data_IF_507190361970
#
_entry.id   IF_507190361970
#
_cell.length_a   1.000
_cell.length_b   1.000
_cell.length_c   1.000
_cell.angle_alpha   90.00
_cell.angle_beta   90.00
_cell.angle_gamma   90.00
#
_symmetry.space_group_name_H-M   'P 1'
#
loop_
_entity.id
_entity.type
_entity.pdbx_description
1 polymer ?
#
# COMPACT_ATOMS: atom_id res chain seq x y z
N UNK A 1 9.44 2.06 15.86
CA UNK A 1 8.98 3.48 15.51
C UNK A 1 8.69 3.80 14.01
N UNK A 2 7.79 3.01 12.98
CA UNK A 2 8.28 2.99 11.78
C UNK A 2 7.65 4.49 10.90
N UNK A 3 8.77 5.57 10.97
CA UNK A 3 8.13 6.97 11.14
C UNK A 3 6.99 6.86 9.57
N UNK A 4 7.89 6.31 8.48
CA UNK A 4 7.28 6.46 7.16
C UNK A 4 5.90 5.81 7.36
N UNK A 5 5.61 4.61 7.74
CA UNK A 5 4.22 3.90 7.67
C UNK A 5 2.88 4.53 9.00
N UNK A 6 3.98 4.60 9.75
CA UNK A 6 3.19 4.85 10.95
C UNK A 6 2.54 6.56 10.86
N UNK A 7 3.04 7.41 9.95
CA UNK A 7 2.69 8.73 9.35
C UNK A 7 1.65 8.60 8.52
N UNK A 8 1.93 7.51 7.61
CA UNK A 8 0.65 7.04 6.54
C UNK A 8 -0.51 6.86 6.82
N UNK A 9 -0.77 6.02 7.94
CA UNK A 9 -1.65 5.62 8.90
C UNK A 9 -2.57 6.72 9.53
N UNK A 10 -1.59 7.49 10.53
CA UNK A 10 -2.02 8.48 10.85
C UNK A 10 -2.45 9.75 9.37
N UNK A 11 -2.22 10.13 9.02
CA UNK A 11 -2.85 10.91 7.71
C UNK A 11 -4.18 10.50 7.25
N UNK A 12 -4.38 9.29 6.83
CA UNK A 12 -5.25 8.65 5.94
C UNK A 12 -6.74 8.44 7.05
N UNK A 13 -6.28 7.96 8.25
CA UNK A 13 -7.20 7.82 9.38
C UNK A 13 -7.49 9.13 9.86
N UNK A 14 -6.73 10.43 9.79
CA UNK A 14 -7.11 11.68 9.72
C UNK A 14 -8.37 12.24 8.84
N UNK A 15 -7.80 12.08 7.78
CA UNK A 15 -8.58 12.33 6.85
C UNK A 15 -9.98 11.87 6.71
N UNK A 16 -9.51 10.55 6.55
CA UNK A 16 -11.23 9.41 7.10
C UNK A 16 -11.51 9.44 8.33
N UNK A 17 -11.49 10.25 8.93
CA UNK A 17 -11.61 10.10 10.49
C UNK A 17 -13.07 10.24 11.31
N UNK A 18 -13.54 10.63 10.14
CA UNK A 18 -15.61 10.70 10.01
C UNK A 18 -16.00 9.46 10.04
N UNK A 19 -15.39 8.51 8.93
CA UNK A 19 -15.83 7.19 9.02
C UNK A 19 -15.50 5.91 8.92
N UNK A 20 -14.08 6.41 9.41
CA UNK A 20 -13.65 5.06 10.16
C UNK A 20 -13.46 5.07 11.64
N UNK A 21 -13.18 6.23 12.46
CA UNK A 21 -13.07 6.65 13.25
C UNK A 21 -11.69 6.18 13.72
N UNK A 22 -11.63 5.68 14.99
CA UNK A 22 -10.22 5.41 15.54
C UNK A 22 -9.62 4.35 15.10
N UNK A 23 -10.21 3.19 14.19
CA UNK A 23 -9.77 2.38 13.63
C UNK A 23 -9.09 2.15 12.57
N UNK A 24 -9.36 2.61 11.65
CA UNK A 24 -8.65 3.81 10.54
C UNK A 24 -8.51 2.75 9.15
N UNK A 25 -9.38 1.59 9.05
CA UNK A 25 -9.70 0.37 8.31
C UNK A 25 -9.02 1.30 6.69
N UNK A 26 -9.92 2.30 6.25
CA UNK A 26 -8.93 2.67 5.16
C UNK A 26 -7.44 2.95 4.59
N UNK A 27 -7.19 3.18 6.19
CA UNK A 27 -6.00 3.35 5.82
C UNK A 27 -5.00 1.73 5.91
N UNK A 28 -5.64 1.05 6.66
CA UNK A 28 -5.09 -0.27 6.49
C UNK A 28 -5.18 -0.95 5.32
N UNK A 29 -6.55 -0.30 4.81
CA UNK A 29 -6.62 -1.08 2.94
C UNK A 29 -5.17 -0.83 2.21
N UNK A 30 -5.13 1.17 2.29
CA UNK A 30 -4.85 1.60 1.20
C UNK A 30 -2.95 1.29 1.48
N UNK A 31 -3.08 1.27 2.92
CA UNK A 31 -1.36 0.81 2.77
C UNK A 31 -1.04 -0.56 2.31
N UNK A 32 -1.79 -1.53 2.78
CA UNK A 32 -1.83 -2.86 2.55
C UNK A 32 -2.21 -3.19 0.99
N UNK A 33 -2.60 -2.48 0.30
CA UNK A 33 -2.36 -2.80 -1.07
C UNK A 33 -1.40 -2.13 -2.03
N UNK A 34 -0.63 -0.79 -1.09
CA UNK A 34 0.52 -0.10 -2.05
C UNK A 34 1.21 -0.78 -1.86
N UNK A 35 1.90 -1.92 -0.17
CA UNK A 35 2.92 -2.71 -0.22
C UNK A 35 2.37 -4.00 -1.02
N UNK A 36 1.54 -4.57 -1.07
CA UNK A 36 0.83 -5.93 -2.13
C UNK A 36 1.86 -5.34 -3.76
N UNK A 37 1.08 -4.39 -4.22
CA UNK A 37 1.87 -3.80 -5.56
C UNK A 37 3.11 -3.57 -5.47
N UNK A 38 3.90 -3.08 -4.45
CA UNK A 38 5.22 -3.17 -4.27
C UNK A 38 5.98 -4.16 -3.97
N UNK A 39 5.58 -5.48 -3.67
CA UNK A 39 5.83 -6.85 -3.64
C UNK A 39 5.50 -7.10 -5.17
N UNK A 40 4.44 -7.07 -6.17
CA UNK A 40 4.07 -7.56 -7.01
C UNK A 40 5.62 -6.87 -7.55
N UNK A 41 6.11 -5.81 -7.94
CA UNK A 41 6.56 -4.85 -8.87
C UNK A 41 8.08 -5.91 -8.99
N UNK A 42 8.36 -6.40 -7.73
CA UNK A 42 9.45 -7.07 -7.47
C UNK A 42 9.85 -8.50 -7.97
N UNK A 43 8.30 -9.44 -7.61
CA UNK A 43 8.06 -10.83 -7.83
C UNK A 43 8.09 -10.94 -9.49
N UNK A 44 7.08 -9.67 -10.14
CA UNK A 44 6.68 -10.17 -11.40
C UNK A 44 7.77 -10.08 -12.48
N UNK A 45 8.83 -9.20 -12.39
CA UNK A 45 10.02 -9.38 -13.27
C UNK A 45 10.61 -10.69 -13.31
N UNK A 46 10.92 -11.14 -11.51
CA UNK A 46 11.32 -12.41 -11.78
C UNK A 46 10.71 -13.74 -11.96
N UNK A 47 9.87 -13.78 -12.08
CA UNK A 47 8.84 -14.61 -12.49
C UNK A 47 8.59 -14.83 -13.99
N UNK A 48 8.65 -13.50 -14.97
CA UNK A 48 9.03 -13.42 -16.25
C UNK A 48 10.28 -13.71 -16.79
N UNK A 49 11.11 -13.77 -15.85
CA UNK A 49 12.92 -14.36 -16.37
C UNK A 49 12.44 -16.44 -16.78
N UNK A 50 11.55 -16.90 -15.83
CA UNK A 50 11.65 -18.24 -16.13
C UNK A 50 10.20 -18.47 -17.00
N UNK A 51 9.34 -18.01 -16.70
CA UNK A 51 8.18 -18.27 -17.48
C UNK A 51 8.10 -18.01 -18.58
N UNK A 52 7.71 -18.89 -19.81
CA UNK A 52 6.97 -17.96 -21.13
C UNK A 52 6.33 -17.06 -20.84
N UNK A 53 5.57 -16.78 -22.16
CA UNK A 53 3.94 -16.00 -22.02
C UNK A 53 2.78 -16.63 -21.92
N UNK A 54 3.27 -17.98 -22.68
CA UNK A 54 2.61 -19.05 -22.60
C UNK A 54 1.78 -19.49 -21.30
N UNK A 55 2.71 -19.74 -20.67
CA UNK A 55 2.99 -20.45 -19.16
C UNK A 55 2.39 -19.20 -18.48
N UNK A 56 2.77 -17.95 -18.48
CA UNK A 56 2.36 -16.85 -17.65
C UNK A 56 0.42 -17.05 -17.86
N UNK A 57 0.13 -16.90 -18.84
CA UNK A 57 -1.08 -16.40 -19.35
C UNK A 57 -2.01 -18.07 -18.41
N UNK A 58 -1.54 -19.53 -18.34
CA UNK A 58 -1.90 -20.46 -18.14
C UNK A 58 -2.08 -20.39 -16.35
N UNK A 59 -1.27 -19.54 -15.63
CA UNK A 59 -0.92 -19.48 -14.04
C UNK A 59 -1.40 -18.11 -13.60
N UNK A 60 -2.09 -17.49 -14.40
CA UNK A 60 -2.58 -16.05 -14.52
C UNK A 60 -3.68 -15.40 -13.16
N UNK A 61 -4.19 -16.82 -13.21
CA UNK A 61 -5.81 -16.89 -12.09
C UNK A 61 -4.72 -17.02 -10.87
N UNK A 62 -3.67 -18.00 -10.50
CA UNK A 62 -2.69 -18.42 -9.74
C UNK A 62 -1.71 -16.94 -8.85
N UNK A 63 -1.16 -16.49 -9.87
CA UNK A 63 -0.47 -15.38 -9.93
C UNK A 63 -1.36 -14.50 -9.02
N UNK A 64 -2.85 -14.12 -9.73
CA UNK A 64 -4.09 -13.59 -9.25
C UNK A 64 -4.52 -13.51 -7.61
N UNK A 65 -4.78 -14.83 -7.54
CA UNK A 65 -4.91 -15.58 -5.89
C UNK A 65 -3.72 -15.35 -4.87
N UNK A 66 -2.28 -15.45 -5.59
CA UNK A 66 -1.28 -14.95 -4.73
C UNK A 66 -1.02 -13.86 -4.32
N UNK A 67 -1.32 -12.98 -4.57
CA UNK A 67 -1.46 -11.62 -4.71
C UNK A 67 -2.45 -11.13 -4.19
N UNK A 68 -4.08 -11.61 -3.96
CA UNK A 68 -4.96 -11.58 -2.69
C UNK A 68 -4.17 -12.34 -1.42
N UNK A 69 -3.69 -13.29 -1.42
CA UNK A 69 -3.45 -14.11 -0.36
C UNK A 69 -1.90 -13.27 0.55
N UNK A 70 -1.38 -12.38 -0.39
CA UNK A 70 0.11 -11.14 0.51
C UNK A 70 -1.07 -10.43 0.56
N UNK A 71 -1.97 -9.72 0.02
CA UNK A 71 -2.70 -8.70 0.26
C UNK A 71 -3.12 -8.87 1.95
N UNK A 72 -4.06 -10.24 2.12
CA UNK A 72 -4.69 -10.02 3.41
C UNK A 72 -3.52 -10.52 4.34
N UNK A 73 -2.68 -10.76 4.04
CA UNK A 73 -1.69 -11.52 5.43
C UNK A 73 -0.99 -9.48 5.65
N UNK A 74 -0.48 -8.80 4.63
CA UNK A 74 -0.08 -7.88 4.76
C UNK A 74 -1.30 -6.95 5.86
N UNK A 75 -2.46 -6.87 5.35
CA UNK A 75 -3.44 -6.45 5.54
C UNK A 75 -4.15 -7.24 7.33
N UNK A 76 -3.65 -7.97 7.52
CA UNK A 76 -3.83 -9.22 9.23
C UNK A 76 -2.05 -8.02 9.78
N UNK A 77 -1.33 -8.35 9.39
CA UNK A 77 -0.11 -7.47 9.84
C UNK A 77 -0.12 -6.02 10.39
N UNK A 78 -0.62 -4.99 9.09
CA UNK A 78 -0.65 -3.58 9.34
C UNK A 78 -2.17 -3.38 10.69
N UNK A 79 -2.93 -4.59 10.31
CA UNK A 79 -4.20 -4.02 11.94
C UNK A 79 -3.99 -4.66 12.74
N UNK A 80 -2.81 -5.68 12.82
CA UNK A 80 -2.55 -6.03 14.28
C UNK A 80 -1.73 -5.09 14.89
N UNK A 81 -0.64 -4.27 13.87
CA UNK A 81 0.12 -3.48 14.42
C UNK A 81 -0.76 -1.71 14.66
N UNK A 82 -1.34 -1.55 13.94
CA UNK A 82 -2.21 -0.07 14.02
C UNK A 82 -3.57 -0.02 14.48
N UNK A 83 -4.56 -1.14 14.75
CA UNK A 83 -5.41 -0.90 14.78
C UNK A 83 -5.35 -0.10 16.47
N UNK A 84 -6.67 0.89 16.77
CA UNK A 84 -6.65 1.38 17.59
C UNK A 84 -5.54 2.83 17.92
N UNK A 85 -5.00 2.79 17.01
CA UNK A 85 -2.97 3.26 18.13
C UNK A 85 -3.19 5.39 16.82
N UNK A 86 -4.32 5.68 16.50
CA UNK A 86 -4.66 6.63 16.03
C UNK A 86 -4.76 8.00 17.02
N UNK A 87 -4.79 7.66 18.50
CA UNK A 87 -4.72 8.71 19.22
C UNK A 87 -3.56 8.80 19.43
N UNK A 88 -2.30 8.10 19.77
CA UNK A 88 -0.98 7.86 19.73
C UNK A 88 -0.41 8.57 19.31
N UNK A 89 -0.68 8.61 17.60
CA UNK A 89 -0.14 8.97 16.75
C UNK A 89 -0.96 10.70 16.23
N UNK A 90 -1.93 10.98 16.67
CA UNK A 90 -2.68 12.31 17.05
C UNK A 90 -1.43 13.27 18.13
N UNK A 91 -1.68 12.51 19.02
CA UNK A 91 -0.49 12.96 19.93
C UNK A 91 0.69 13.84 19.73
N UNK A 92 1.44 12.56 18.79
CA UNK A 92 2.68 12.86 18.43
C UNK A 92 2.90 13.71 16.96
N UNK A 93 1.78 13.70 16.43
CA UNK A 93 1.44 14.68 15.42
C UNK A 93 0.96 15.95 15.37
N UNK A 94 -0.10 16.37 16.02
CA UNK A 94 -0.82 17.27 16.59
C UNK A 94 -0.04 19.03 16.31
N UNK A 95 1.03 19.11 16.59
CA UNK A 95 1.69 19.89 16.72
C UNK A 95 2.34 20.55 15.61
N UNK A 96 2.55 19.73 14.46
CA UNK A 96 3.26 19.70 13.27
C UNK A 96 3.11 21.23 12.16
N UNK A 97 4.30 21.91 12.34
CA UNK A 97 4.70 22.74 11.47
C UNK A 97 3.66 22.53 9.77
N UNK A 98 2.96 23.50 9.48
CA UNK A 98 2.12 23.60 8.80
C UNK A 98 2.71 23.38 7.20
N UNK A 99 3.74 23.88 7.23
CA UNK A 99 4.93 23.42 5.46
C UNK A 99 4.87 22.00 6.02
N UNK A 100 5.56 21.88 6.54
CA UNK A 100 6.19 20.65 6.82
C UNK A 100 4.91 19.57 6.80
N UNK A 101 3.27 19.57 7.47
CA UNK A 101 2.67 19.10 7.13
C UNK A 101 2.29 18.80 5.79
N UNK A 102 2.25 19.79 5.10
CA UNK A 102 1.66 19.76 3.59
C UNK A 102 3.18 19.11 2.73
N UNK A 103 4.33 19.05 2.57
CA UNK A 103 4.74 18.53 2.02
C UNK A 103 4.62 16.58 2.14
N UNK A 104 4.85 16.38 3.49
CA UNK A 104 4.06 15.00 4.17
C UNK A 104 3.18 14.50 3.59
N UNK A 105 1.97 15.52 3.42
CA UNK A 105 1.05 15.06 2.94
C UNK A 105 1.12 14.32 1.47
N UNK A 106 1.76 15.17 0.55
CA UNK A 106 2.17 14.81 -0.64
C UNK A 106 2.73 13.58 -1.03
N UNK A 107 4.16 13.60 -0.21
CA UNK A 107 4.74 12.17 0.32
C UNK A 107 3.81 10.75 0.74
N UNK A 108 2.95 10.79 1.34
CA UNK A 108 1.56 9.98 2.11
C UNK A 108 1.11 9.63 -0.14
N UNK A 109 0.44 10.69 -0.31
CA UNK A 109 -0.57 10.58 -1.93
C UNK A 109 0.69 9.76 -2.92
N UNK A 110 1.68 10.36 -3.13
CA UNK A 110 3.15 9.82 -4.00
C UNK A 110 3.16 8.24 -3.27
N UNK A 111 3.43 8.06 -2.30
CA UNK A 111 3.56 6.60 -1.53
C UNK A 111 2.54 5.56 -1.79
N UNK A 112 1.13 6.33 -1.83
CA UNK A 112 0.46 4.96 -2.05
C UNK A 112 -0.01 5.02 -3.97
N UNK A 113 0.31 6.23 -4.29
CA UNK A 113 0.38 6.10 -6.17
C UNK A 113 1.46 5.53 -6.87
N UNK A 114 2.18 5.85 -6.47
CA UNK A 114 3.84 5.61 -7.32
C UNK A 114 3.74 3.98 -7.65
N UNK A 115 3.86 3.44 -6.60
CA UNK A 115 3.19 1.73 -6.86
C UNK A 115 2.20 1.29 -7.53
N UNK A 116 1.16 1.58 -7.60
CA UNK A 116 -0.30 1.38 -8.15
C UNK A 116 0.29 1.88 -10.16
N UNK A 117 0.71 3.05 -10.00
CA UNK A 117 1.14 3.54 -11.25
C UNK A 117 2.34 2.58 -12.08
N UNK A 118 3.22 2.53 -11.54
CA UNK A 118 4.20 1.73 -11.61
C UNK A 118 3.52 0.30 -12.23
N UNK A 119 3.18 -0.54 -11.40
CA UNK A 119 2.57 -1.94 -11.99
C UNK A 119 1.72 -1.69 -13.32
N UNK A 120 0.69 -0.87 -13.40
CA UNK A 120 -0.11 -0.45 -13.98
C UNK A 120 0.87 -0.65 -15.77
N UNK A 121 1.97 0.46 -15.43
CA UNK A 121 2.89 0.61 -16.62
C UNK A 121 3.22 -0.66 -16.85
N UNK A 122 4.41 -1.27 -16.07
CA UNK A 122 4.83 -2.79 -15.88
C UNK A 122 3.70 -3.43 -16.88
N UNK A 123 2.78 -3.61 -16.67
CA UNK A 123 1.59 -4.68 -17.14
C UNK A 123 1.27 -4.34 -18.72
N UNK A 124 1.16 -2.99 -18.39
CA UNK A 124 0.83 -2.56 -19.93
C UNK A 124 1.31 -2.68 -21.43
N UNK A 125 2.38 -1.94 -20.89
CA UNK A 125 3.81 -2.01 -22.29
C UNK A 125 4.41 -3.44 -22.48
N UNK A 126 4.13 -4.44 -21.20
CA UNK A 126 4.11 -6.01 -21.55
C UNK A 126 3.34 -6.38 -22.29
N UNK A 127 2.00 -6.00 -22.56
CA UNK A 127 0.70 -6.76 -23.29
C UNK A 127 1.18 -6.99 -24.74
N UNK A 128 1.99 -5.65 -25.48
CA UNK A 128 1.84 -5.64 -26.85
C UNK A 128 3.36 -6.51 -27.11
N UNK A 129 3.94 -6.81 -26.81
CA UNK A 129 5.41 -7.19 -27.02
C UNK A 129 4.77 -8.90 -27.22
#
# INVERSE_FOLDING_TARGET
MNFFFDYIFYRITQFMFKRDGRTGVTALIFMSLSQAFFLELIINPIIKNFLTKEELAHYSKFIGWFGAIIFVALFLINNKKYKNSYNKYRFYWKDENTNKRFYKGILVILSLIIPISLYILMNVHWGDS
#
